data_IF_492827091589
#
_entry.id   IF_492827091589
#
_cell.length_a   1.000
_cell.length_b   1.000
_cell.length_c   1.000
_cell.angle_alpha   90.00
_cell.angle_beta   90.00
_cell.angle_gamma   90.00
#
_symmetry.space_group_name_H-M   'P 1'
#
loop_
_entity.id
_entity.type
_entity.pdbx_description
1 polymer ?
#
# COMPACT_ATOMS: atom_id res chain seq x y z
N UNK A 1 -6.43 54.83 33.57
CA UNK A 1 -5.22 54.91 33.63
C UNK A 1 -4.37 53.72 33.45
N UNK A 2 -4.17 52.70 33.13
CA UNK A 2 -3.72 52.58 31.43
C UNK A 2 -3.69 51.48 31.36
N UNK A 3 -4.45 50.70 29.94
CA UNK A 3 -4.82 49.23 29.79
C UNK A 3 -3.02 48.98 29.24
N UNK A 4 -2.40 47.16 29.28
CA UNK A 4 -1.99 46.74 28.63
C UNK A 4 -1.92 45.48 28.21
N UNK A 5 -2.27 45.03 26.78
CA UNK A 5 -3.15 43.59 26.34
C UNK A 5 -1.45 43.32 26.04
N UNK A 6 -2.28 41.55 25.75
CA UNK A 6 -1.69 40.70 24.73
C UNK A 6 -0.46 40.53 24.97
N UNK A 7 -0.75 38.93 24.90
CA UNK A 7 -0.12 38.47 23.69
C UNK A 7 -0.43 36.39 23.99
N UNK A 8 -1.45 36.08 24.10
CA UNK A 8 -1.70 34.62 23.75
C UNK A 8 -1.70 33.90 22.26
N UNK A 9 -0.73 33.49 22.25
CA UNK A 9 -0.92 32.70 20.69
C UNK A 9 -2.42 31.40 20.38
N UNK A 10 -3.31 32.16 19.82
CA UNK A 10 -4.68 31.11 19.65
C UNK A 10 -4.21 31.04 18.41
N UNK A 11 -4.04 29.78 18.44
CA UNK A 11 -4.10 29.06 16.79
C UNK A 11 -5.16 29.39 16.00
N UNK A 12 -5.03 29.54 14.59
CA UNK A 12 -5.63 30.43 14.07
C UNK A 12 -6.93 28.93 13.40
N UNK A 13 -8.30 29.51 13.80
CA UNK A 13 -9.19 28.24 13.78
C UNK A 13 -9.34 28.31 11.89
N UNK A 14 -9.69 27.11 11.49
CA UNK A 14 -9.55 26.72 10.23
C UNK A 14 -10.96 27.37 9.81
N UNK A 15 -10.80 27.96 9.06
CA UNK A 15 -11.96 29.09 7.99
C UNK A 15 -12.90 27.55 6.96
N UNK A 16 -13.63 27.17 7.08
CA UNK A 16 -14.49 26.42 5.94
C UNK A 16 -14.68 27.09 4.77
N UNK A 17 -13.77 26.61 3.68
CA UNK A 17 -14.32 26.81 2.36
C UNK A 17 -15.66 26.96 2.07
N UNK A 18 -16.12 28.36 2.11
CA UNK A 18 -17.48 28.43 1.80
C UNK A 18 -18.05 28.53 -0.22
N UNK A 19 -18.38 27.42 -0.46
CA UNK A 19 -18.71 27.31 -1.92
C UNK A 19 -19.87 27.47 -2.22
N UNK A 20 -20.35 28.84 -2.03
CA UNK A 20 -22.08 28.94 -2.95
C UNK A 20 -21.96 28.98 -3.91
N UNK A 21 -21.62 27.92 -4.57
CA UNK A 21 -22.14 27.74 -6.27
C UNK A 21 -23.92 27.60 -6.33
N UNK A 22 -24.64 29.03 -6.68
CA UNK A 22 -25.72 28.38 -7.28
C UNK A 22 -25.51 28.57 -8.75
N UNK A 23 -26.01 27.27 -9.55
CA UNK A 23 -25.67 27.50 -11.23
C UNK A 23 -25.74 25.97 -11.53
N UNK A 24 -26.78 25.74 -12.00
CA UNK A 24 -26.94 24.39 -13.13
C UNK A 24 -26.45 22.97 -13.62
N UNK A 25 -27.42 22.04 -13.51
CA UNK A 25 -27.05 20.86 -13.77
C UNK A 25 -25.99 20.49 -14.38
N UNK A 26 -25.02 20.03 -14.77
CA UNK A 26 -24.17 18.81 -15.07
C UNK A 26 -23.25 18.22 -14.19
N UNK A 27 -23.63 17.36 -13.54
CA UNK A 27 -22.59 16.43 -12.77
C UNK A 27 -21.53 15.90 -13.32
N UNK A 28 -20.73 16.42 -13.35
CA UNK A 28 -19.60 16.08 -14.07
C UNK A 28 -18.90 14.97 -13.14
N UNK A 29 -18.97 14.13 -13.61
CA UNK A 29 -18.26 12.98 -12.95
C UNK A 29 -17.01 13.15 -12.62
N UNK A 30 -17.01 13.18 -11.24
CA UNK A 30 -15.42 13.47 -10.58
C UNK A 30 -14.86 11.77 -11.01
N UNK A 31 -13.99 11.83 -12.15
CA UNK A 31 -12.88 10.39 -12.50
C UNK A 31 -12.66 10.26 -10.83
N UNK A 32 -12.86 9.19 -10.64
CA UNK A 32 -12.44 8.98 -8.99
C UNK A 32 -10.78 8.25 -9.32
N UNK A 33 -9.95 8.83 -8.92
CA UNK A 33 -8.27 8.15 -8.60
C UNK A 33 -7.83 7.51 -7.81
N UNK A 34 -7.21 6.36 -8.11
CA UNK A 34 -6.89 5.89 -7.09
C UNK A 34 -5.25 5.51 -7.21
N UNK A 35 -4.54 5.87 -5.86
CA UNK A 35 -3.37 5.92 -5.75
C UNK A 35 -2.74 4.44 -5.15
N UNK A 36 -1.95 3.76 -5.64
CA UNK A 36 -1.40 3.42 -5.26
C UNK A 36 0.29 2.98 -5.07
N UNK A 37 0.65 2.94 -3.80
CA UNK A 37 1.78 2.93 -3.27
C UNK A 37 2.75 1.50 -4.23
N UNK A 38 3.65 2.02 -4.64
CA UNK A 38 4.62 0.57 -4.88
C UNK A 38 6.46 0.42 -4.71
N UNK A 39 6.39 1.60 -3.70
CA UNK A 39 7.56 1.88 -3.18
C UNK A 39 8.27 0.86 -2.34
N UNK A 40 8.01 0.06 -1.51
CA UNK A 40 8.07 -1.15 -0.66
C UNK A 40 8.28 -2.26 -1.46
N UNK A 41 7.85 -2.39 -3.12
CA UNK A 41 8.17 -3.61 -3.87
C UNK A 41 9.11 -2.59 -5.06
N UNK A 42 8.39 -2.33 -6.23
CA UNK A 42 8.88 -1.98 -7.10
C UNK A 42 10.23 -0.67 -7.02
N UNK A 43 9.75 0.21 -6.54
CA UNK A 43 10.90 1.30 -5.75
C UNK A 43 12.26 0.36 -5.23
N UNK A 44 11.77 -0.54 -3.98
CA UNK A 44 13.52 -0.29 -3.92
C UNK A 44 13.42 -1.98 -4.71
N UNK A 45 13.09 -2.18 -5.12
CA UNK A 45 13.54 -2.97 -6.25
C UNK A 45 14.91 -2.78 -7.46
N UNK A 46 15.02 -1.42 -7.83
CA UNK A 46 16.43 -0.77 -8.15
C UNK A 46 17.00 -0.11 -7.45
N UNK A 47 16.99 -0.27 -5.86
CA UNK A 47 17.54 0.28 -5.00
C UNK A 47 18.89 -0.38 -5.12
N UNK A 48 20.23 0.13 -5.05
CA UNK A 48 21.71 -0.74 -4.73
C UNK A 48 21.86 -1.32 -3.50
N UNK A 49 21.37 -0.73 -2.55
CA UNK A 49 21.23 -1.08 -0.97
C UNK A 49 20.09 -1.82 -1.06
N UNK A 50 20.47 -3.43 -0.12
CA UNK A 50 19.38 -4.16 -0.03
C UNK A 50 18.98 -3.61 1.37
N UNK A 51 17.48 -3.65 1.53
CA UNK A 51 17.45 -2.91 3.09
C UNK A 51 17.43 -4.28 4.02
N UNK A 52 17.06 -3.60 5.62
CA UNK A 52 16.69 -5.26 6.32
C UNK A 52 15.52 -5.66 6.73
N UNK A 53 14.88 -6.24 6.56
CA UNK A 53 13.39 -6.87 7.21
C UNK A 53 12.69 -5.49 8.19
N UNK A 54 13.21 -5.02 8.75
CA UNK A 54 12.88 -3.97 10.04
C UNK A 54 13.00 -2.51 8.85
N UNK A 55 13.88 -2.49 8.62
CA UNK A 55 13.87 -1.19 7.91
C UNK A 55 12.28 -0.96 6.76
N UNK A 56 12.46 -2.10 5.83
CA UNK A 56 11.29 -2.19 5.26
C UNK A 56 9.60 -2.36 5.85
N UNK A 57 9.66 -2.55 6.81
CA UNK A 57 8.47 -2.42 7.76
C UNK A 57 8.11 -1.55 8.59
N UNK A 58 9.22 -0.67 8.67
CA UNK A 58 9.13 0.78 8.81
C UNK A 58 8.94 1.61 7.80
N UNK A 59 8.64 1.35 7.16
CA UNK A 59 9.03 2.03 5.25
C UNK A 59 7.34 1.99 5.30
N UNK A 60 6.50 0.45 5.31
CA UNK A 60 5.60 0.44 5.36
C UNK A 60 4.65 1.10 6.32
N UNK A 61 5.32 1.07 7.39
CA UNK A 61 4.29 1.48 8.72
C UNK A 61 4.24 3.37 8.42
N UNK A 62 5.20 3.71 8.10
CA UNK A 62 4.90 5.16 7.81
C UNK A 62 4.23 5.25 6.70
N UNK A 63 3.85 4.71 5.10
CA UNK A 63 3.13 4.78 4.38
C UNK A 63 1.62 4.28 4.65
N UNK A 64 1.48 4.05 5.60
CA UNK A 64 0.16 3.07 6.15
C UNK A 64 -0.53 4.30 6.82
N UNK A 65 0.61 5.62 7.55
CA UNK A 65 0.39 6.87 8.12
C UNK A 65 -0.43 7.97 7.32
N UNK A 66 -0.58 7.98 5.88
CA UNK A 66 -0.62 8.66 4.85
C UNK A 66 -1.75 8.27 4.51
N UNK A 67 -2.82 7.13 4.86
CA UNK A 67 -4.54 6.89 4.39
C UNK A 67 -4.22 6.93 2.64
N UNK A 68 -3.24 6.05 2.24
CA UNK A 68 -3.41 5.64 1.00
C UNK A 68 -4.37 4.48 0.64
N UNK A 69 -5.06 3.68 -0.38
CA UNK A 69 -5.73 3.05 -0.84
C UNK A 69 -5.35 1.95 -0.90
N UNK A 70 -3.72 1.60 -1.44
CA UNK A 70 -3.04 0.28 -1.13
C UNK A 70 -1.49 0.72 -1.39
N UNK A 71 -1.17 -0.13 -0.79
CA UNK A 71 0.39 -0.62 -0.94
C UNK A 71 0.82 -2.04 -1.21
N UNK A 72 1.78 -2.16 -2.31
CA UNK A 72 2.08 -2.80 -2.80
C UNK A 72 3.67 -3.40 -1.88
N UNK A 73 3.29 -3.88 -0.77
CA UNK A 73 3.99 -4.14 0.51
C UNK A 73 5.82 -5.59 -0.16
N UNK A 74 5.52 -5.87 -1.12
CA UNK A 74 6.38 -6.85 -1.03
C UNK A 74 6.50 -7.97 -2.84
N UNK A 75 7.38 -8.92 -3.15
CA UNK A 75 7.23 -9.44 -3.66
C UNK A 75 7.51 -10.88 -4.00
N UNK A 76 6.67 -12.23 -4.04
CA UNK A 76 7.23 -13.80 -3.95
C UNK A 76 7.96 -13.73 -5.55
N UNK A 77 9.20 -12.76 -5.95
CA UNK A 77 10.16 -13.54 -7.24
C UNK A 77 10.93 -14.18 -6.58
N UNK A 78 12.13 -15.19 -7.45
CA UNK A 78 13.25 -15.25 -7.10
C UNK A 78 14.08 -14.35 -6.39
N UNK A 79 14.72 -14.85 -4.80
CA UNK A 79 15.85 -14.30 -4.72
C UNK A 79 16.86 -13.89 -5.26
N UNK A 80 17.51 -14.64 -6.17
CA UNK A 80 18.38 -14.28 -6.75
C UNK A 80 18.31 -14.00 -8.21
N UNK A 81 17.61 -13.42 -8.30
CA UNK A 81 17.29 -12.68 -9.64
C UNK A 81 16.69 -11.15 -9.31
N UNK A 82 16.15 -11.17 -8.41
CA UNK A 82 15.91 -9.93 -7.19
C UNK A 82 16.26 -10.01 -6.05
N UNK A 83 17.50 -10.14 -5.55
CA UNK A 83 17.41 -9.90 -4.00
C UNK A 83 16.99 -8.92 -2.84
N UNK A 84 16.62 -8.16 -3.82
CA UNK A 84 15.91 -6.66 -2.58
C UNK A 84 14.37 -7.82 -2.50
N UNK A 85 13.92 -8.11 -2.87
CA UNK A 85 12.72 -9.33 -2.40
C UNK A 85 12.98 -10.32 -1.64
N UNK A 86 13.94 -10.64 -0.99
CA UNK A 86 14.42 -12.09 -0.53
C UNK A 86 13.76 -12.19 0.49
N UNK A 87 13.60 -10.93 1.56
CA UNK A 87 12.88 -10.85 2.53
C UNK A 87 11.36 -10.84 2.42
N UNK A 88 10.73 -11.19 1.48
CA UNK A 88 9.60 -10.53 1.52
C UNK A 88 8.41 -11.96 2.47
N UNK A 89 8.76 -12.87 2.53
CA UNK A 89 8.23 -13.88 3.79
C UNK A 89 8.16 -13.39 5.11
N UNK A 90 9.12 -13.01 5.34
CA UNK A 90 9.58 -12.36 6.85
C UNK A 90 9.14 -10.69 7.16
N UNK A 91 9.01 -10.08 5.77
CA UNK A 91 8.09 -8.68 5.75
C UNK A 91 6.86 -9.32 6.53
N UNK A 92 6.32 -10.00 5.91
CA UNK A 92 4.65 -10.36 5.84
C UNK A 92 4.44 -11.02 7.06
N UNK A 93 5.15 -11.98 7.71
CA UNK A 93 5.03 -12.33 8.97
C UNK A 93 5.42 -11.07 10.21
N UNK A 94 5.99 -10.50 9.80
CA UNK A 94 6.88 -9.33 11.04
C UNK A 94 5.49 -9.21 11.97
N UNK A 95 5.67 -8.79 13.16
CA UNK A 95 4.72 -8.51 13.86
C UNK A 95 4.34 -6.78 13.74
N UNK A 96 5.08 -5.81 13.63
CA UNK A 96 5.08 -4.66 13.07
C UNK A 96 4.19 -4.45 11.84
N UNK A 97 4.63 -5.26 11.38
CA UNK A 97 3.28 -5.14 9.90
C UNK A 97 2.21 -5.74 10.12
N UNK A 98 1.84 -6.82 10.86
CA UNK A 98 0.66 -7.26 11.56
C UNK A 98 -0.26 -6.42 12.55
N UNK A 99 0.56 -5.53 13.14
CA UNK A 99 0.44 -4.41 13.86
C UNK A 99 -0.86 -3.17 13.07
N UNK A 100 0.52 -2.91 12.16
CA UNK A 100 0.02 -1.67 10.80
C UNK A 100 -1.69 -2.11 10.47
N UNK A 101 -1.48 -3.78 9.80
CA UNK A 101 -2.78 -3.58 9.18
C UNK A 101 -3.68 -3.44 9.70
N UNK A 102 -3.90 -4.29 11.11
CA UNK A 102 -4.84 -3.74 12.05
C UNK A 102 -5.03 -2.62 12.07
N UNK A 103 -4.83 -1.43 12.08
CA UNK A 103 -4.89 -0.51 11.95
C UNK A 103 -5.65 0.41 11.24
N UNK A 104 -5.80 0.01 10.05
CA UNK A 104 -6.24 0.92 8.58
C UNK A 104 -6.82 -0.01 7.78
N UNK A 105 -7.26 0.50 7.12
CA UNK A 105 -8.37 0.07 5.90
C UNK A 105 -7.40 -0.13 4.81
N UNK A 106 -5.87 0.56 4.40
CA UNK A 106 -5.31 0.36 3.23
C UNK A 106 -5.42 -0.55 2.52
N UNK A 107 -5.66 -1.32 1.52
CA UNK A 107 -5.15 -3.08 1.18
C UNK A 107 -3.77 -2.81 0.91
N UNK A 108 -3.09 -4.41 1.08
CA UNK A 108 -1.73 -4.77 0.71
C UNK A 108 -1.76 -5.83 -0.33
N UNK A 109 -1.18 -5.61 -1.16
CA UNK A 109 -0.82 -6.26 -2.02
C UNK A 109 0.36 -7.19 -2.30
N UNK A 110 0.68 -7.66 -2.99
CA UNK A 110 1.79 -8.64 -3.44
C UNK A 110 2.01 -9.19 -4.49
N UNK A 111 3.24 -8.64 -5.29
CA UNK A 111 3.70 -9.85 -7.14
C UNK A 111 3.78 -10.94 -6.82
N UNK A 112 2.99 -11.94 -7.62
CA UNK A 112 3.43 -13.52 -7.22
C UNK A 112 3.25 -13.83 -8.59
N UNK A 113 4.50 -14.02 -9.21
CA UNK A 113 4.52 -14.34 -10.86
C UNK A 113 4.78 -15.81 -11.07
N UNK A 114 4.67 -16.70 -10.47
CA UNK A 114 4.19 -17.91 -10.84
C UNK A 114 4.19 -18.81 -9.43
N UNK A 115 3.55 -19.94 -9.54
CA UNK A 115 2.90 -20.94 -8.80
C UNK A 115 4.20 -21.34 -7.48
N UNK A 116 5.56 -21.20 -7.45
CA UNK A 116 6.12 -21.18 -6.32
C UNK A 116 6.10 -20.33 -5.56
N UNK A 117 5.94 -18.87 -6.04
CA UNK A 117 6.05 -17.67 -5.37
C UNK A 117 4.60 -17.86 -4.59
N UNK A 118 3.23 -18.56 -5.55
CA UNK A 118 2.16 -18.76 -4.69
C UNK A 118 2.32 -19.42 -3.55
N UNK A 119 3.29 -20.95 -3.73
CA UNK A 119 2.88 -21.52 -2.42
C UNK A 119 3.63 -21.04 -1.22
N UNK A 120 4.86 -19.79 -1.53
CA UNK A 120 6.08 -19.57 -0.43
C UNK A 120 4.98 -18.45 -0.51
N UNK A 121 3.69 -17.58 -0.70
CA UNK A 121 3.18 -16.51 -0.35
C UNK A 121 2.20 -17.29 0.61
N UNK A 122 0.98 -18.20 0.40
CA UNK A 122 0.20 -18.84 0.94
C UNK A 122 0.98 -19.21 2.26
N UNK A 123 2.00 -20.45 2.52
CA UNK A 123 2.29 -20.49 3.83
C UNK A 123 2.98 -19.18 4.49
N UNK A 124 3.49 -18.12 4.09
CA UNK A 124 3.62 -16.62 4.99
C UNK A 124 2.08 -16.17 5.38
N UNK A 125 1.13 -16.21 4.29
CA UNK A 125 0.02 -15.41 4.62
C UNK A 125 -0.82 -16.08 5.60
N UNK A 126 -0.97 -17.73 5.61
CA UNK A 126 -1.82 -18.27 6.08
C UNK A 126 -1.13 -18.65 7.62
N UNK A 127 0.38 -18.58 8.17
CA UNK A 127 0.67 -18.85 9.67
C UNK A 127 0.31 -17.91 10.90
N UNK A 128 -0.95 -17.39 10.44
CA UNK A 128 -1.58 -16.99 11.58
C UNK A 128 -2.14 -17.79 12.34
N UNK A 129 -1.89 -18.52 13.08
CA UNK A 129 -2.58 -19.85 14.42
C UNK A 129 -3.53 -19.20 15.23
N UNK A 130 -3.47 -18.10 14.97
CA UNK A 130 -4.63 -17.40 16.37
C UNK A 130 -5.47 -16.33 15.16
N UNK A 131 -7.02 -16.97 14.72
CA UNK A 131 -7.81 -15.71 14.18
C UNK A 131 -7.81 -14.58 14.02
N UNK A 132 -6.46 -14.32 13.04
CA UNK A 132 -6.30 -13.00 12.76
C UNK A 132 -6.35 -13.13 11.16
N UNK A 133 -7.03 -12.31 10.35
CA UNK A 133 -6.96 -11.65 9.23
C UNK A 133 -5.63 -12.13 8.30
N UNK A 134 -5.78 -12.31 7.38
CA UNK A 134 -4.47 -12.92 6.50
C UNK A 134 -3.48 -11.00 6.22
N UNK A 135 -2.52 -10.76 6.23
CA UNK A 135 -2.03 -9.51 5.93
C UNK A 135 -2.29 -8.86 4.85
N UNK A 136 -1.99 -9.90 3.75
CA UNK A 136 -2.00 -9.45 2.24
C UNK A 136 -3.19 -9.73 2.05
N UNK A 137 -4.29 -8.87 1.15
CA UNK A 137 -5.62 -8.60 0.92
C UNK A 137 -5.77 -9.15 -0.71
N UNK A 138 -4.23 -8.75 -1.60
CA UNK A 138 -4.74 -8.65 -3.12
C UNK A 138 -3.50 -9.46 -3.34
N UNK A 139 -3.25 -10.31 -4.56
CA UNK A 139 -2.15 -10.41 -5.68
C UNK A 139 -2.26 -9.92 -6.69
N UNK A 140 -1.23 -9.64 -6.99
CA UNK A 140 -0.65 -9.39 -8.78
C UNK A 140 -0.24 -10.16 -9.52
N UNK A 141 -0.86 -10.65 -11.00
CA UNK A 141 -0.26 -11.88 -11.41
C UNK A 141 0.53 -11.10 -12.65
N UNK A 142 1.35 -11.91 -13.45
CA UNK A 142 1.54 -11.44 -14.77
C UNK A 142 0.90 -12.42 -15.28
N UNK A 143 0.14 -11.88 -16.36
CA UNK A 143 -0.73 -12.99 -17.50
C UNK A 143 -0.40 -12.24 -19.04
N UNK A 144 -0.19 -12.91 -19.74
CA UNK A 144 -0.35 -12.97 -21.43
C UNK A 144 -1.40 -13.21 -22.06
N UNK A 145 -1.96 -12.55 -22.58
CA UNK A 145 -3.17 -13.46 -23.85
C UNK A 145 -2.53 -13.21 -25.52
N UNK A 146 -2.68 -14.15 -25.93
CA UNK A 146 -2.78 -13.94 -27.34
C UNK A 146 -3.90 -13.98 -27.93
N UNK A 147 -4.52 -13.49 -29.36
CA UNK A 147 -5.68 -13.11 -29.81
C UNK A 147 -4.96 -14.76 -31.07
N UNK A 148 -5.97 -15.49 -30.90
CA UNK A 148 -6.27 -16.74 -32.22
C UNK A 148 -7.24 -16.07 -33.08
N UNK A 149 -7.21 -15.47 -33.93
CA UNK A 149 -7.90 -15.22 -35.03
C UNK A 149 -8.10 -16.81 -36.28
N UNK A 150 -9.27 -16.98 -35.84
CA UNK A 150 -9.23 -18.12 -36.70
C UNK A 150 -10.54 -19.50 -36.45
N UNK A 151 -11.68 -18.74 -35.29
CA UNK A 151 -12.55 -19.52 -35.48
C UNK A 151 -14.10 -18.65 -36.78
N UNK A 152 -13.93 -19.49 -37.91
CA UNK A 152 -15.44 -18.63 -38.01
C UNK A 152 -16.18 -20.25 -37.90
N UNK A 153 -17.62 -19.67 -37.26
CA UNK A 153 -18.55 -20.93 -36.70
C UNK A 153 -19.40 -20.86 -37.92
#
# INVERSE_FOLDING_TARGET
>A
LVASALNRHEPKLFRPFSLEARGTGLSKQQKSIRIMEVSPRDGLQNEPKILTTELKVQLIELLVGLNLQSIEVGSFVSPKWVPQMASTTEVISHPGLKNARSSTSVAFSCLIPNLRGFEAFEKANSSSVVAQAPVVDEIALFASATEVSGWQI
#
